data_IF_594518134101
#
_entry.id   IF_594518134101
#
_cell.length_a   1.000
_cell.length_b   1.000
_cell.length_c   1.000
_cell.angle_alpha   90.00
_cell.angle_beta   90.00
_cell.angle_gamma   90.00
#
_symmetry.space_group_name_H-M   'P 1'
#
loop_
_entity.id
_entity.type
_entity.pdbx_description
1 polymer ?
#
# COMPACT_ATOMS: atom_id res chain seq x y z
N UNK A 1 44.66 -19.87 8.41
CA UNK A 1 43.42 -20.87 8.31
C UNK A 1 42.56 -20.58 8.23
N UNK A 2 42.31 -19.26 7.71
CA UNK A 2 41.15 -18.58 8.07
C UNK A 2 40.00 -18.79 6.95
N UNK A 3 39.04 -19.55 7.80
CA UNK A 3 37.93 -19.98 7.04
C UNK A 3 36.84 -18.50 6.88
N UNK A 4 36.68 -18.47 5.51
CA UNK A 4 35.59 -17.97 5.05
C UNK A 4 34.50 -18.42 5.87
N UNK A 5 33.93 -17.28 6.06
CA UNK A 5 32.57 -17.15 6.72
C UNK A 5 31.84 -16.68 5.72
N UNK A 6 31.24 -17.63 5.05
CA UNK A 6 29.96 -17.18 3.90
C UNK A 6 29.39 -16.18 4.60
N UNK A 7 28.36 -14.82 4.31
CA UNK A 7 27.13 -14.48 4.98
C UNK A 7 26.52 -15.35 5.19
N UNK A 8 26.00 -15.76 6.33
CA UNK A 8 24.82 -17.07 5.70
C UNK A 8 23.54 -15.56 5.31
N UNK A 9 22.65 -16.74 4.44
CA UNK A 9 21.57 -16.17 4.00
C UNK A 9 20.85 -15.20 4.42
N UNK A 10 20.16 -14.24 4.92
CA UNK A 10 19.59 -13.80 5.43
C UNK A 10 18.21 -14.35 5.09
N UNK A 11 17.99 -15.39 6.20
CA UNK A 11 16.61 -15.91 6.15
C UNK A 11 15.39 -14.98 6.97
N UNK A 12 14.96 -13.82 6.11
CA UNK A 12 14.47 -13.14 6.72
C UNK A 12 12.79 -14.04 6.76
N UNK A 13 12.29 -14.59 7.92
CA UNK A 13 10.95 -15.61 7.91
C UNK A 13 10.28 -13.89 8.26
N UNK A 14 9.34 -13.84 7.57
CA UNK A 14 8.31 -12.64 8.11
C UNK A 14 7.80 -12.97 9.09
N UNK A 15 7.87 -12.45 10.63
CA UNK A 15 7.12 -12.93 11.35
C UNK A 15 5.60 -12.59 11.05
N UNK A 16 4.76 -13.41 12.00
CA UNK A 16 2.95 -13.56 11.51
C UNK A 16 2.35 -11.98 11.38
N UNK A 17 3.20 -10.99 11.91
CA UNK A 17 2.49 -9.70 11.68
C UNK A 17 2.61 -8.94 11.01
N UNK A 18 3.65 -8.99 10.11
CA UNK A 18 4.22 -8.37 8.78
C UNK A 18 3.37 -8.42 7.85
N UNK A 19 2.39 -9.69 7.73
CA UNK A 19 1.52 -9.63 6.60
C UNK A 19 -0.31 -8.43 6.89
N UNK A 20 0.43 -7.79 8.03
CA UNK A 20 -0.67 -6.92 8.58
C UNK A 20 -0.18 -5.35 9.01
N UNK A 21 0.99 -5.27 8.83
CA UNK A 21 1.91 -4.25 9.11
C UNK A 21 2.98 -3.74 8.17
N UNK A 22 3.56 -2.57 7.55
CA UNK A 22 4.33 -1.71 7.23
C UNK A 22 5.79 -1.95 7.78
N UNK A 23 6.61 -2.70 7.37
CA UNK A 23 7.78 -2.83 7.52
C UNK A 23 8.80 -1.79 7.22
N UNK A 24 9.84 -0.73 7.64
CA UNK A 24 10.44 -0.13 6.94
C UNK A 24 12.06 -0.69 7.02
N UNK A 25 12.70 -0.72 5.76
CA UNK A 25 14.28 -1.15 5.62
C UNK A 25 15.05 -0.14 5.43
N UNK A 26 16.00 -0.37 6.54
CA UNK A 26 16.93 0.63 6.57
C UNK A 26 18.30 0.58 6.34
N UNK A 27 18.92 1.22 5.78
CA UNK A 27 20.28 1.39 5.32
C UNK A 27 21.12 2.34 6.29
N UNK A 28 22.31 1.61 7.17
CA UNK A 28 22.72 2.68 8.11
C UNK A 28 21.98 3.68 8.94
N UNK A 29 20.73 3.33 9.67
CA UNK A 29 19.71 4.26 10.17
C UNK A 29 19.27 4.90 9.22
N UNK A 30 19.27 4.69 8.26
CA UNK A 30 18.57 5.85 6.96
C UNK A 30 17.35 5.01 6.60
N UNK A 31 15.88 5.73 6.72
CA UNK A 31 15.18 4.42 5.74
C UNK A 31 15.07 4.47 3.99
N UNK A 32 15.27 3.17 3.64
CA UNK A 32 15.57 2.76 2.53
C UNK A 32 14.45 2.33 1.71
N UNK A 33 13.57 1.69 2.39
CA UNK A 33 11.72 1.29 1.62
C UNK A 33 11.39 0.80 2.84
N UNK A 34 10.31 0.55 2.21
CA UNK A 34 8.96 -0.14 2.95
C UNK A 34 8.57 -0.99 2.09
N UNK A 35 8.02 -2.65 3.17
CA UNK A 35 7.73 -3.93 2.43
C UNK A 35 6.57 -3.73 3.39
N UNK A 36 5.23 -3.81 2.46
CA UNK A 36 3.98 -3.52 2.46
C UNK A 36 3.63 -5.12 2.47
N UNK A 37 3.06 -6.25 3.11
CA UNK A 37 1.78 -6.92 3.59
C UNK A 37 0.75 -7.05 3.02
N UNK A 38 0.38 -8.15 1.99
CA UNK A 38 -1.45 -7.78 1.67
C UNK A 38 -1.91 -9.55 1.85
N UNK A 39 -3.13 -9.52 2.42
CA UNK A 39 -3.11 -11.18 3.04
C UNK A 39 -4.23 -11.58 1.76
N UNK A 40 -4.04 -10.75 0.99
CA UNK A 40 -4.84 -10.44 -0.95
C UNK A 40 -4.70 -10.28 -1.94
N UNK A 41 -4.83 -10.60 -3.17
CA UNK A 41 -4.89 -9.94 -4.44
C UNK A 41 -5.96 -8.72 -4.11
N UNK A 42 -6.86 -8.96 -3.40
CA UNK A 42 -8.03 -7.40 -3.18
C UNK A 42 -7.35 -6.51 -2.51
N UNK A 43 -7.14 -6.95 -1.39
CA UNK A 43 -6.35 -5.88 -0.59
C UNK A 43 -5.00 -5.26 -0.88
N UNK A 44 -4.20 -5.69 -2.06
CA UNK A 44 -3.15 -5.51 -2.96
C UNK A 44 -3.69 -4.28 -3.81
N UNK A 45 -5.17 -4.64 -4.64
CA UNK A 45 -5.92 -3.58 -5.33
C UNK A 45 -6.22 -2.51 -4.68
N UNK A 46 -7.10 -2.41 -3.45
CA UNK A 46 -7.44 -1.68 -3.08
C UNK A 46 -6.60 -0.43 -2.27
N UNK A 47 -5.66 -1.19 -1.74
CA UNK A 47 -4.51 -0.54 -1.62
C UNK A 47 -3.80 0.75 -2.67
N UNK A 48 -3.41 -0.08 -3.82
CA UNK A 48 -3.24 0.78 -5.03
C UNK A 48 -4.26 1.77 -5.46
N UNK A 49 -5.83 1.71 -5.40
CA UNK A 49 -6.99 2.27 -6.03
C UNK A 49 -6.87 3.59 -4.74
N UNK A 50 -7.15 3.25 -3.87
CA UNK A 50 -7.12 4.34 -2.79
C UNK A 50 -5.65 5.29 -3.10
N UNK A 51 -4.33 4.57 -3.23
CA UNK A 51 -3.20 5.58 -3.28
C UNK A 51 -3.12 6.33 -4.93
N UNK A 52 -4.10 5.96 -5.93
CA UNK A 52 -3.72 6.77 -6.74
C UNK A 52 -4.08 7.97 -6.92
N UNK A 53 -3.43 8.92 -7.37
CA UNK A 53 -3.33 10.57 -7.34
C UNK A 53 -4.43 10.62 -8.23
N UNK A 54 -5.06 9.73 -9.55
CA UNK A 54 -6.45 9.79 -10.41
C UNK A 54 -7.30 9.54 -9.71
N UNK A 55 -7.22 8.44 -8.83
CA UNK A 55 -8.50 8.10 -7.75
C UNK A 55 -9.18 8.88 -7.00
N UNK A 56 -7.76 9.40 -6.06
CA UNK A 56 -8.22 10.55 -5.21
C UNK A 56 -8.73 12.15 -6.31
N UNK A 57 -8.09 12.76 -6.80
CA UNK A 57 -8.72 13.60 -7.92
C UNK A 57 -10.21 13.44 -8.26
N UNK A 58 -10.29 12.12 -9.03
CA UNK A 58 -11.67 11.78 -9.37
C UNK A 58 -12.69 11.81 -8.43
N UNK A 59 -12.69 11.62 -6.86
CA UNK A 59 -13.30 11.48 -5.64
C UNK A 59 -13.46 12.59 -5.36
N UNK A 60 -12.64 13.68 -5.66
CA UNK A 60 -12.70 15.34 -5.34
C UNK A 60 -13.32 15.90 -6.11
N UNK A 61 -13.05 15.59 -7.58
CA UNK A 61 -14.38 16.46 -8.18
C UNK A 61 -15.83 15.79 -8.19
N UNK A 62 -15.78 14.24 -8.26
CA UNK A 62 -17.61 14.02 -7.68
C UNK A 62 -17.76 14.76 -6.63
N UNK A 63 -17.27 14.68 -5.36
CA UNK A 63 -17.59 15.56 -4.27
C UNK A 63 -17.84 16.36 -4.14
N UNK A 64 -17.13 17.52 -4.89
CA UNK A 64 -17.33 19.26 -5.45
C UNK A 64 -18.69 19.19 -6.27
N UNK A 65 -18.92 18.46 -7.58
CA UNK A 65 -19.85 18.36 -7.67
C UNK A 65 -21.79 18.02 -7.52
N UNK A 66 -21.11 16.95 -6.02
CA UNK A 66 -22.58 16.86 -5.28
C UNK A 66 -22.72 18.01 -4.69
N UNK A 67 -21.70 18.63 -4.12
CA UNK A 67 -21.78 19.91 -2.98
C UNK A 67 -22.46 20.70 -4.18
N UNK A 68 -21.98 21.04 -5.28
CA UNK A 68 -22.94 22.03 -6.41
C UNK A 68 -24.37 21.29 -6.69
N UNK A 69 -24.86 20.81 -6.44
CA UNK A 69 -26.33 20.02 -6.81
C UNK A 69 -26.05 18.95 -8.16
N UNK A 70 -24.80 19.07 -8.41
CA UNK A 70 -24.68 17.98 -9.58
C UNK A 70 -24.48 16.79 -9.76
N UNK A 71 -25.01 16.24 -8.46
CA UNK A 71 -25.22 14.75 -8.50
C UNK A 71 -26.33 14.34 -8.62
N UNK A 72 -26.80 12.74 -9.11
CA UNK A 72 -27.97 12.10 -9.55
C UNK A 72 -28.09 11.01 -8.04
N UNK A 73 -28.87 11.09 -7.98
CA UNK A 73 -29.42 9.93 -6.82
C UNK A 73 -29.53 8.93 -7.27
N UNK A 74 -29.21 7.87 -6.61
CA UNK A 74 -28.61 6.32 -7.11
C UNK A 74 -29.84 5.69 -7.59
N UNK A 75 -31.43 5.53 -7.49
CA UNK A 75 -32.62 5.72 -8.19
C UNK A 75 -32.91 6.10 -9.59
N UNK A 76 -32.20 7.27 -9.69
CA UNK A 76 -32.16 7.73 -10.80
C UNK A 76 -30.92 7.19 -11.76
N UNK A 77 -29.96 6.67 -11.70
CA UNK A 77 -29.07 5.70 -12.22
C UNK A 77 -29.70 4.59 -12.74
N UNK A 78 -29.35 4.36 -14.22
CA UNK A 78 -30.17 3.40 -14.98
C UNK A 78 -28.56 2.44 -14.91
#
# INVERSE_FOLDING_TARGET
MDSDTEPHPIEWTPRPNAETQDVVITRHGKPAGVLIGFKSEDDWFDYRLENDPRFLQRVEQARASIRAGRGVKLEDVK
#
